data_IF_080802753250
#
_entry.id   IF_080802753250
#
_cell.length_a   1.000
_cell.length_b   1.000
_cell.length_c   1.000
_cell.angle_alpha   90.00
_cell.angle_beta   90.00
_cell.angle_gamma   90.00
#
_symmetry.space_group_name_H-M   'P 1'
#
loop_
_entity.id
_entity.type
_entity.pdbx_description
1 polymer ?
#
# COMPACT_ATOMS: atom_id res chain seq x y z
N UNK A 1 -3.07 -78.78 -51.47
CA UNK A 1 -3.74 -77.76 -51.83
C UNK A 1 -2.55 -76.57 -51.33
N UNK A 2 -2.14 -75.84 -52.03
CA UNK A 2 -0.89 -74.87 -51.98
C UNK A 2 -1.67 -73.43 -51.78
N UNK A 3 -1.38 -73.13 -49.93
CA UNK A 3 -2.21 -71.52 -50.08
C UNK A 3 -0.82 -70.56 -50.77
N UNK A 4 -1.55 -70.13 -51.89
CA UNK A 4 -0.89 -68.81 -52.17
C UNK A 4 -0.90 -67.45 -51.28
N UNK A 5 0.34 -67.12 -50.65
CA UNK A 5 0.51 -65.67 -50.37
C UNK A 5 0.25 -65.29 -51.17
N UNK A 6 -0.53 -63.83 -51.05
CA UNK A 6 -1.11 -62.54 -51.58
C UNK A 6 0.44 -61.82 -51.20
N UNK A 7 1.45 -61.79 -51.74
CA UNK A 7 2.21 -60.52 -51.84
C UNK A 7 1.68 -59.48 -51.37
N UNK A 8 2.07 -58.47 -50.60
CA UNK A 8 1.26 -57.05 -50.43
C UNK A 8 2.03 -56.19 -51.44
N UNK A 9 1.53 -55.07 -52.03
CA UNK A 9 2.03 -55.01 -53.50
C UNK A 9 2.57 -53.19 -52.58
N UNK A 10 3.64 -52.68 -53.47
CA UNK A 10 4.30 -51.64 -52.83
C UNK A 10 3.36 -50.13 -52.55
N UNK A 11 1.89 -49.88 -53.32
CA UNK A 11 1.43 -49.17 -52.76
C UNK A 11 0.66 -49.75 -51.81
N UNK A 12 0.09 -50.45 -51.29
CA UNK A 12 -0.39 -51.21 -49.73
C UNK A 12 0.63 -50.77 -48.74
N UNK A 13 2.20 -51.05 -49.17
CA UNK A 13 2.88 -50.58 -47.74
C UNK A 13 2.63 -49.11 -48.15
N UNK A 14 3.03 -48.27 -48.82
CA UNK A 14 2.78 -47.25 -48.76
C UNK A 14 1.65 -46.37 -48.26
N UNK A 15 0.70 -47.01 -48.86
CA UNK A 15 -0.91 -46.55 -47.80
C UNK A 15 -0.60 -47.12 -46.51
N UNK A 16 -0.65 -47.67 -46.28
CA UNK A 16 -0.15 -48.68 -44.45
C UNK A 16 1.14 -47.52 -43.81
N UNK A 17 1.87 -46.83 -44.28
CA UNK A 17 3.10 -46.33 -43.65
C UNK A 17 2.09 -45.29 -43.50
N UNK A 18 1.80 -44.50 -44.72
CA UNK A 18 0.91 -43.07 -44.64
C UNK A 18 -0.29 -42.98 -43.26
N UNK A 19 -1.13 -44.13 -43.20
CA UNK A 19 -1.87 -44.38 -42.40
C UNK A 19 -1.15 -44.26 -40.90
N UNK A 20 -0.29 -45.20 -40.76
CA UNK A 20 -0.03 -45.13 -39.58
C UNK A 20 1.20 -44.14 -39.15
N UNK A 21 1.87 -43.30 -40.11
CA UNK A 21 2.06 -42.22 -39.70
C UNK A 21 1.13 -41.21 -39.20
N UNK A 22 -0.13 -40.92 -39.60
CA UNK A 22 -1.12 -39.96 -39.64
C UNK A 22 -1.72 -40.36 -38.34
N UNK A 23 -1.53 -41.69 -37.91
CA UNK A 23 -2.07 -41.99 -36.47
C UNK A 23 -1.25 -41.94 -35.61
N UNK A 24 -0.20 -41.97 -35.83
CA UNK A 24 1.47 -41.42 -34.74
C UNK A 24 1.05 -40.01 -34.39
N UNK A 25 0.85 -39.25 -35.54
CA UNK A 25 0.81 -37.89 -35.26
C UNK A 25 -0.66 -37.58 -34.64
N UNK A 26 -1.57 -37.92 -34.66
CA UNK A 26 -3.09 -37.65 -34.27
C UNK A 26 -2.52 -37.94 -32.98
N UNK A 27 -1.86 -39.10 -32.44
CA UNK A 27 -1.73 -39.21 -31.06
C UNK A 27 -0.85 -38.48 -30.25
N UNK A 28 0.07 -37.36 -30.91
CA UNK A 28 1.01 -36.78 -30.26
C UNK A 28 -0.10 -35.69 -30.28
N UNK A 29 -0.71 -35.12 -31.26
CA UNK A 29 -1.15 -33.75 -31.32
C UNK A 29 -2.35 -33.79 -29.99
N UNK A 30 -2.78 -34.64 -30.12
CA UNK A 30 -4.42 -34.96 -29.33
C UNK A 30 -4.18 -35.39 -27.56
N UNK A 31 -2.78 -36.21 -27.45
CA UNK A 31 -2.67 -36.59 -26.07
C UNK A 31 -1.25 -35.54 -25.42
N UNK A 32 -0.73 -34.94 -26.45
CA UNK A 32 -0.33 -33.75 -25.08
C UNK A 32 -1.14 -32.70 -24.74
N UNK A 33 -1.73 -32.83 -23.60
CA UNK A 33 -2.97 -31.67 -23.25
C UNK A 33 -1.66 -30.90 -22.14
N UNK A 34 -1.67 -29.60 -22.19
CA UNK A 34 -1.60 -28.34 -21.39
C UNK A 34 -2.49 -28.23 -20.43
N UNK A 35 -1.92 -28.99 -19.21
CA UNK A 35 -2.93 -28.40 -17.80
C UNK A 35 -2.10 -26.80 -17.89
N UNK A 36 -2.99 -25.99 -17.91
CA UNK A 36 -3.07 -24.85 -16.97
C UNK A 36 -2.49 -24.64 -15.88
N UNK A 37 -1.26 -24.63 -15.05
CA UNK A 37 -1.26 -24.25 -13.47
C UNK A 37 -2.07 -23.86 -13.06
N UNK A 38 -3.75 -24.24 -12.01
CA UNK A 38 -4.01 -23.53 -11.61
C UNK A 38 -3.47 -22.83 -10.59
N UNK A 39 -2.81 -21.56 -10.98
CA UNK A 39 -3.00 -20.45 -9.75
C UNK A 39 -3.61 -20.38 -8.88
N UNK A 40 -3.42 -20.71 -7.60
CA UNK A 40 -3.71 -20.92 -6.02
C UNK A 40 -3.81 -19.64 -5.75
N UNK A 41 -5.05 -18.85 -5.95
CA UNK A 41 -5.24 -17.33 -5.88
C UNK A 41 -5.58 -17.29 -4.10
N UNK A 42 -3.50 -17.69 -3.61
CA UNK A 42 -3.48 -17.56 -1.92
C UNK A 42 -3.64 -15.80 -2.20
N UNK A 43 -4.50 -15.35 -2.33
CA UNK A 43 -4.66 -13.69 -1.56
C UNK A 43 -6.09 -13.92 -1.53
N UNK A 44 -6.97 -14.59 -0.41
CA UNK A 44 -7.91 -14.44 0.45
C UNK A 44 -7.57 -13.18 0.97
N UNK A 45 -7.74 -11.82 0.36
CA UNK A 45 -8.01 -10.72 1.57
C UNK A 45 -8.73 -10.81 2.30
N UNK A 46 -7.92 -10.96 3.89
CA UNK A 46 -8.11 -10.92 4.74
C UNK A 46 -8.81 -9.82 5.40
N UNK A 47 -10.37 -9.57 5.41
CA UNK A 47 -11.17 -8.38 5.52
C UNK A 47 -11.37 -8.31 7.36
N UNK A 48 -10.53 -7.55 8.06
CA UNK A 48 -10.16 -7.16 9.68
C UNK A 48 -11.22 -6.40 10.02
N UNK A 49 -12.34 -6.20 10.37
CA UNK A 49 -13.31 -5.16 10.87
C UNK A 49 -12.59 -4.38 12.47
N UNK A 50 -12.96 -3.05 12.64
CA UNK A 50 -12.51 -2.92 13.70
C UNK A 50 -13.66 -3.05 14.92
N UNK A 51 -13.52 -4.07 15.89
CA UNK A 51 -14.68 -3.80 17.10
C UNK A 51 -14.54 -2.59 17.99
N UNK A 52 -15.56 -2.17 17.98
CA UNK A 52 -16.47 -0.76 18.57
C UNK A 52 -15.98 -0.83 20.21
N UNK A 53 -16.11 -1.85 20.51
CA UNK A 53 -16.02 -2.70 22.00
C UNK A 53 -15.19 -3.97 22.20
N UNK A 54 -14.75 -3.76 23.02
CA UNK A 54 -13.94 -5.25 23.70
C UNK A 54 -14.47 -6.05 24.45
N UNK A 55 -15.01 -7.35 24.37
CA UNK A 55 -15.61 -8.09 25.27
C UNK A 55 -14.37 -9.21 25.99
N UNK A 56 -14.22 -9.97 27.19
CA UNK A 56 -13.07 -10.54 27.67
C UNK A 56 -13.39 -11.87 27.42
N UNK A 57 -14.53 -11.95 26.78
CA UNK A 57 -14.89 -13.78 26.27
C UNK A 57 -15.04 -13.41 24.96
N UNK A 58 -14.66 -14.36 24.39
CA UNK A 58 -14.38 -14.77 22.73
C UNK A 58 -15.42 -15.50 22.41
N UNK A 59 -16.56 -14.88 21.25
CA UNK A 59 -17.53 -14.91 20.89
C UNK A 59 -17.04 -16.56 20.30
N UNK A 60 -18.96 -17.01 20.33
CA UNK A 60 -18.75 -18.68 20.19
C UNK A 60 -19.06 -18.97 18.71
N UNK A 61 -19.19 -18.26 17.96
CA UNK A 61 -19.34 -18.24 16.52
C UNK A 61 -19.44 -16.38 16.44
N UNK A 62 -18.01 -16.09 14.90
CA UNK A 62 -17.80 -15.05 14.95
C UNK A 62 -17.74 -15.09 13.01
N UNK A 63 -18.46 -14.03 12.80
CA UNK A 63 -19.34 -13.72 10.96
C UNK A 63 -17.96 -13.07 10.46
N UNK A 64 -17.11 -11.68 11.50
CA UNK A 64 -15.95 -11.17 10.90
C UNK A 64 -14.55 -11.72 11.80
N UNK A 65 -13.95 -11.09 11.25
CA UNK A 65 -12.39 -11.18 11.88
C UNK A 65 -12.01 -9.86 12.39
N UNK A 66 -11.82 -9.68 13.74
CA UNK A 66 -12.01 -8.39 14.25
C UNK A 66 -10.21 -8.24 14.33
N UNK A 67 -9.43 -7.16 15.37
CA UNK A 67 -8.59 -7.22 16.48
C UNK A 67 -8.67 -7.27 17.55
N UNK A 68 -9.57 -7.48 18.29
CA UNK A 68 -10.18 -7.81 19.26
C UNK A 68 -11.63 -8.17 19.57
N UNK A 69 -12.07 -9.32 20.56
CA UNK A 69 -13.41 -10.13 20.42
C UNK A 69 -14.10 -8.64 20.98
N UNK A 70 -15.48 -9.03 19.66
CA UNK A 70 -16.62 -8.31 20.18
C UNK A 70 -17.55 -9.21 20.38
N UNK A 71 -18.78 -8.91 20.88
CA UNK A 71 -20.01 -9.39 20.84
C UNK A 71 -21.01 -8.42 20.39
N UNK A 72 -22.09 -8.87 19.35
CA UNK A 72 -22.62 -8.44 18.55
C UNK A 72 -24.08 -7.73 19.33
N UNK A 73 -24.46 -6.85 19.62
CA UNK A 73 -25.85 -6.33 19.97
C UNK A 73 -27.24 -6.57 18.96
N UNK A 74 -26.73 -6.75 17.45
CA UNK A 74 -27.21 -6.57 16.68
C UNK A 74 -28.72 -7.37 16.44
N UNK A 75 -29.84 -6.97 16.23
CA UNK A 75 -31.49 -7.54 16.03
C UNK A 75 -31.49 -8.19 15.00
N UNK A 76 -30.70 -8.00 13.27
CA UNK A 76 -31.42 -8.21 12.31
C UNK A 76 -30.40 -10.31 12.21
N UNK A 77 -31.32 -10.44 11.43
CA UNK A 77 -31.34 -12.01 11.23
C UNK A 77 -29.72 -12.42 10.58
N UNK A 78 -29.42 -11.29 9.41
CA UNK A 78 -28.02 -11.63 8.95
C UNK A 78 -27.19 -10.72 9.25
N UNK A 79 -25.84 -10.99 9.32
CA UNK A 79 -24.69 -10.66 9.43
C UNK A 79 -24.22 -9.81 8.48
N UNK A 80 -24.52 -8.08 9.23
CA UNK A 80 -23.29 -7.01 8.52
C UNK A 80 -22.59 -6.43 8.93
N UNK A 81 -22.03 -6.09 7.73
CA UNK A 81 -20.77 -4.61 8.65
C UNK A 81 -21.35 -3.72 8.43
N UNK A 82 -21.65 -3.11 9.75
CA UNK A 82 -21.56 -1.71 10.16
C UNK A 82 -20.96 -0.90 9.33
N UNK A 83 -21.20 -0.60 8.12
CA UNK A 83 -20.58 0.45 7.27
C UNK A 83 -21.57 1.59 7.29
N UNK A 84 -20.96 2.47 7.29
CA UNK A 84 -21.73 3.71 6.93
C UNK A 84 -20.84 4.58 5.94
N UNK A 85 -21.61 4.92 4.88
CA UNK A 85 -21.43 5.93 3.71
C UNK A 85 -21.74 7.09 3.71
N UNK A 86 -22.19 7.27 4.44
CA UNK A 86 -23.09 8.71 5.19
C UNK A 86 -21.71 9.47 5.72
N UNK A 87 -21.14 10.61 4.85
CA UNK A 87 -20.09 11.47 5.43
C UNK A 87 -21.20 12.26 6.37
N UNK A 88 -20.81 11.54 7.63
CA UNK A 88 -20.98 12.64 8.85
C UNK A 88 -21.38 14.06 8.13
N UNK A 89 -22.40 15.08 8.86
CA UNK A 89 -22.37 16.19 8.29
C UNK A 89 -21.90 16.45 9.40
N UNK A 90 -20.57 17.12 8.88
CA UNK A 90 -19.79 17.92 10.30
C UNK A 90 -19.65 19.05 9.42
N UNK A 91 -20.37 20.05 8.65
CA UNK A 91 -20.16 21.48 7.93
C UNK A 91 -21.40 22.05 7.73
N UNK A 92 -21.68 22.56 8.59
CA UNK A 92 -22.75 23.75 8.32
C UNK A 92 -22.22 25.05 9.15
N UNK A 93 -21.71 25.79 7.77
CA UNK A 93 -21.11 27.20 8.62
C UNK A 93 -22.47 28.57 8.73
N UNK A 94 -23.50 27.92 8.92
CA UNK A 94 -24.22 28.65 8.91
C UNK A 94 -24.69 28.40 10.34
N UNK A 95 -24.54 29.40 11.46
CA UNK A 95 -24.75 29.29 12.84
C UNK A 95 -26.21 29.11 12.89
N UNK A 96 -27.04 27.74 12.76
CA UNK A 96 -28.21 28.12 13.35
C UNK A 96 -28.31 28.37 14.85
N UNK A 97 -29.46 29.06 15.25
CA UNK A 97 -29.49 29.23 16.73
C UNK A 97 -30.62 28.13 16.74
N UNK A 98 -29.52 27.15 17.57
CA UNK A 98 -30.00 26.04 18.76
C UNK A 98 -31.23 26.55 19.68
N UNK A 99 -32.12 26.05 20.09
CA UNK A 99 -33.14 26.53 20.81
C UNK A 99 -32.76 26.08 22.05
N UNK A 100 -31.77 27.00 22.85
CA UNK A 100 -31.22 26.78 24.21
C UNK A 100 -32.76 26.40 25.00
N UNK A 101 -33.03 24.86 25.15
CA UNK A 101 -34.30 24.62 26.05
C UNK A 101 -34.14 25.10 27.41
N UNK A 102 -34.37 26.18 27.62
CA UNK A 102 -34.37 27.33 28.82
C UNK A 102 -34.58 26.00 30.21
N UNK A 103 -33.29 25.01 30.78
CA UNK A 103 -33.54 25.29 32.23
C UNK A 103 -33.86 25.91 32.86
N UNK A 104 -35.20 26.27 33.44
CA UNK A 104 -35.73 27.02 34.49
C UNK A 104 -34.70 27.09 35.70
N UNK A 105 -33.24 27.98 36.03
CA UNK A 105 -32.34 27.69 36.92
C UNK A 105 -33.34 28.71 38.15
N UNK A 106 -34.31 27.60 39.00
CA UNK A 106 -34.78 27.99 39.92
C UNK A 106 -33.84 28.33 40.99
N UNK A 107 -33.25 29.92 41.22
CA UNK A 107 -32.32 30.88 42.25
C UNK A 107 -33.18 31.63 42.51
N UNK A 108 -33.33 31.65 44.09
CA UNK A 108 -33.94 32.86 44.93
C UNK A 108 -33.58 34.05 44.77
N UNK A 109 -33.83 35.22 44.51
CA UNK A 109 -33.24 36.69 44.33
C UNK A 109 -32.36 37.01 45.88
N UNK A 110 -31.47 36.91 45.76
CA UNK A 110 -31.00 37.49 46.56
C UNK A 110 -30.12 38.99 46.61
N UNK A 111 -30.95 40.27 47.47
CA UNK A 111 -30.70 41.55 47.19
C UNK A 111 -29.26 41.99 46.79
N UNK A 112 -29.40 43.16 46.45
CA UNK A 112 -28.50 44.31 46.28
C UNK A 112 -27.89 44.85 47.78
N UNK A 113 -26.62 44.84 47.60
CA UNK A 113 -25.31 45.63 48.69
C UNK A 113 -24.39 46.09 48.43
N UNK A 114 -24.15 47.01 47.89
CA UNK A 114 -23.12 48.17 48.25
C UNK A 114 -21.89 48.33 47.30
N UNK A 115 -22.29 50.09 46.57
CA UNK A 115 -20.83 50.66 46.44
C UNK A 115 -19.81 50.69 46.83
N UNK A 116 -18.62 50.34 46.21
CA UNK A 116 -17.17 51.68 46.62
C UNK A 116 -16.94 51.92 45.52
N UNK A 117 -16.89 53.62 44.92
CA UNK A 117 -16.14 54.42 44.18
C UNK A 117 -14.70 54.11 44.88
N UNK A 118 -13.59 54.02 44.35
CA UNK A 118 -12.16 54.80 44.33
C UNK A 118 -11.60 54.98 43.02
N UNK A 119 -11.55 56.57 42.95
CA UNK A 119 -10.52 56.78 41.81
C UNK A 119 -9.33 57.08 42.25
N UNK A 120 -8.71 57.12 41.56
CA UNK A 120 -7.23 57.71 42.40
C UNK A 120 -6.36 57.81 40.74
N UNK A 121 -5.90 59.61 40.64
CA UNK A 121 -4.85 59.93 39.65
C UNK A 121 -3.76 59.71 40.07
N UNK A 122 -2.82 59.26 39.71
CA UNK A 122 -1.31 59.75 39.22
C UNK A 122 -0.32 58.75 38.61
N UNK A 123 0.03 59.51 37.51
CA UNK A 123 1.28 59.07 36.94
C UNK A 123 2.29 59.24 37.40
N UNK A 124 2.99 57.84 37.21
CA UNK A 124 4.29 57.69 38.06
C UNK A 124 5.17 56.93 37.68
N UNK A 125 5.86 56.77 36.41
CA UNK A 125 6.85 56.75 35.40
C UNK A 125 8.04 56.06 36.98
N UNK A 126 7.88 54.47 37.08
CA UNK A 126 8.97 53.53 37.07
C UNK A 126 9.47 52.78 36.22
N UNK A 127 10.45 52.58 36.07
CA UNK A 127 11.26 51.50 35.27
C UNK A 127 11.07 50.20 35.52
N UNK A 128 10.31 48.88 34.93
CA UNK A 128 9.90 47.72 35.12
C UNK A 128 11.38 46.89 34.28
N UNK A 129 12.02 46.53 35.28
CA UNK A 129 13.06 45.46 34.90
C UNK A 129 12.09 44.22 34.63
N UNK A 130 11.78 43.92 33.12
CA UNK A 130 11.30 42.47 33.20
C UNK A 130 12.40 41.39 33.34
N UNK A 131 11.92 41.13 34.61
CA UNK A 131 12.95 39.37 34.99
C UNK A 131 11.05 38.69 34.79
N UNK A 132 11.14 38.14 33.64
CA UNK A 132 10.22 36.88 33.09
C UNK A 132 10.30 36.19 34.14
N UNK A 133 9.42 35.89 35.13
CA UNK A 133 8.82 34.83 36.12
C UNK A 133 8.28 33.94 35.11
N UNK A 134 7.97 32.55 35.33
CA UNK A 134 7.14 31.66 34.43
C UNK A 134 5.91 32.87 34.89
N UNK A 135 5.13 32.96 34.13
CA UNK A 135 3.80 33.37 34.46
C UNK A 135 3.14 32.01 34.62
N UNK A 136 2.45 32.24 36.25
CA UNK A 136 1.86 31.36 36.64
C UNK A 136 0.51 30.80 35.77
N UNK A 137 0.70 29.15 35.56
CA UNK A 137 -0.05 28.81 34.42
C UNK A 137 -1.33 29.24 35.63
N UNK A 138 -2.75 29.94 35.16
CA UNK A 138 -3.74 29.71 35.92
C UNK A 138 -4.11 28.65 36.38
N UNK A 139 -4.25 28.08 37.57
CA UNK A 139 -4.58 27.07 38.09
C UNK A 139 -6.45 27.09 38.35
N UNK A 140 -6.83 26.72 37.09
CA UNK A 140 -7.66 26.53 37.00
C UNK A 140 -8.74 26.16 38.79
N UNK A 141 -9.22 26.64 39.50
CA UNK A 141 -10.19 26.27 40.11
C UNK A 141 -11.44 25.90 40.63
N UNK A 142 -11.38 24.42 39.52
CA UNK A 142 -12.29 24.03 39.61
C UNK A 142 -12.92 23.48 40.62
N UNK A 143 -14.67 23.43 40.94
CA UNK A 143 -14.96 23.10 42.06
C UNK A 143 -14.93 21.75 41.48
N UNK A 144 -14.84 20.85 42.44
CA UNK A 144 -15.17 19.45 42.75
C UNK A 144 -16.60 19.01 42.24
N UNK A 145 -16.72 18.04 41.56
CA UNK A 145 -17.99 18.11 40.64
C UNK A 145 -18.40 17.76 39.24
N UNK A 146 -19.75 17.90 38.63
CA UNK A 146 -19.77 17.66 36.74
C UNK A 146 -19.17 18.27 36.20
N UNK A 147 -18.91 19.92 36.55
CA UNK A 147 -17.69 20.74 35.79
C UNK A 147 -16.12 20.19 35.52
N UNK A 148 -15.57 18.99 36.47
CA UNK A 148 -14.33 18.56 36.44
C UNK A 148 -14.12 17.79 35.61
N UNK A 149 -15.37 16.32 35.87
CA UNK A 149 -15.92 15.61 34.36
C UNK A 149 -16.09 16.24 33.03
N UNK A 150 -17.22 16.85 32.89
CA UNK A 150 -16.93 17.53 31.76
C UNK A 150 -15.41 17.97 30.66
N UNK A 151 -15.02 18.91 31.61
CA UNK A 151 -13.25 19.62 31.88
C UNK A 151 -12.78 18.54 31.18
N UNK A 152 -12.72 17.19 31.95
CA UNK A 152 -11.47 15.96 31.59
C UNK A 152 -11.54 15.14 30.32
N UNK A 153 -13.20 15.25 30.14
CA UNK A 153 -13.82 14.91 28.27
C UNK A 153 -13.22 15.59 27.30
N UNK A 154 -13.55 16.83 27.76
CA UNK A 154 -13.16 17.68 26.80
C UNK A 154 -11.83 17.39 26.42
N UNK A 155 -10.86 17.23 27.02
CA UNK A 155 -9.33 17.35 26.86
C UNK A 155 -9.26 15.93 26.56
N UNK A 156 -9.89 14.94 26.57
CA UNK A 156 -9.67 13.81 25.92
C UNK A 156 -10.17 13.55 24.51
N UNK A 157 -11.60 14.08 24.31
CA UNK A 157 -11.48 14.52 22.78
C UNK A 157 -11.01 15.42 22.25
N UNK A 158 -10.40 16.20 22.78
CA UNK A 158 -9.28 16.96 22.22
C UNK A 158 -7.61 16.39 21.91
N UNK A 159 -7.83 15.43 22.52
CA UNK A 159 -5.96 14.98 22.68
C UNK A 159 -6.61 13.78 21.25
N UNK A 160 -7.83 13.07 21.31
CA UNK A 160 -8.09 12.02 20.06
C UNK A 160 -8.33 12.89 18.96
N UNK A 161 -9.21 14.31 19.00
CA UNK A 161 -9.02 14.85 17.53
C UNK A 161 -8.10 15.08 17.30
N UNK A 162 -6.48 15.81 17.94
CA UNK A 162 -5.58 15.70 17.70
C UNK A 162 -4.17 14.77 16.77
N UNK A 163 -5.01 13.35 17.89
CA UNK A 163 -4.60 12.15 17.73
C UNK A 163 -4.84 12.22 15.85
N UNK A 164 -6.48 12.14 15.69
CA UNK A 164 -6.66 11.68 14.23
C UNK A 164 -6.63 12.63 13.60
N UNK A 165 -5.62 13.87 13.27
CA UNK A 165 -5.78 15.41 12.91
C UNK A 165 -4.05 15.06 12.16
N UNK A 166 -3.45 13.97 13.33
CA UNK A 166 -1.80 13.63 13.01
C UNK A 166 -1.88 12.66 11.97
N UNK A 167 -2.88 11.87 12.15
CA UNK A 167 -3.10 10.51 11.28
C UNK A 167 -3.26 10.91 9.89
N UNK A 168 -4.16 11.35 10.24
CA UNK A 168 -4.66 12.17 8.46
C UNK A 168 -3.90 12.67 7.43
N UNK A 169 -2.85 14.11 8.55
CA UNK A 169 -1.36 14.46 7.62
C UNK A 169 -0.70 13.33 7.62
N UNK A 170 -0.24 12.31 8.40
CA UNK A 170 0.62 11.15 8.13
C UNK A 170 -0.03 10.43 6.70
N UNK A 171 -1.42 9.96 6.34
CA UNK A 171 -1.60 9.36 5.41
C UNK A 171 -2.17 10.21 4.13
N UNK A 172 -2.09 11.69 4.18
CA UNK A 172 -1.80 12.51 3.51
C UNK A 172 -0.92 12.66 2.51
N UNK A 173 0.40 12.46 3.17
CA UNK A 173 1.87 12.57 2.86
C UNK A 173 2.43 11.58 2.74
N UNK A 174 1.78 10.18 2.52
CA UNK A 174 2.38 8.73 1.77
C UNK A 174 2.52 9.28 0.35
N UNK A 175 3.86 8.47 0.27
CA UNK A 175 3.63 8.53 -1.63
C UNK A 175 2.89 7.52 -2.09
N UNK A 176 2.92 8.08 -3.35
CA UNK A 176 1.98 7.19 -4.13
C UNK A 176 3.00 5.98 -5.13
N UNK A 177 2.57 4.98 -4.69
CA UNK A 177 3.44 4.16 -5.12
C UNK A 177 3.11 3.41 -6.12
N UNK A 178 3.54 3.47 -7.55
CA UNK A 178 3.07 2.87 -8.34
C UNK A 178 4.15 1.02 -8.78
N UNK A 179 3.85 -0.20 -8.48
CA UNK A 179 4.33 -1.42 -8.67
C UNK A 179 4.06 -2.01 -10.14
N UNK A 180 5.69 -2.04 -10.94
CA UNK A 180 5.03 -2.59 -12.07
C UNK A 180 6.00 -4.11 -12.32
N UNK A 181 5.40 -5.32 -12.36
CA UNK A 181 5.08 -6.14 -12.13
C UNK A 181 5.16 -6.74 -13.51
N UNK A 182 5.67 -8.74 -13.67
CA UNK A 182 5.10 -9.48 -15.28
C UNK A 182 4.25 -9.26 -15.28
N UNK A 183 3.28 -9.92 -14.40
CA UNK A 183 1.78 -9.70 -14.39
C UNK A 183 1.06 -8.42 -14.26
N UNK A 184 1.83 -7.30 -14.32
CA UNK A 184 1.13 -5.95 -14.52
C UNK A 184 0.78 -5.38 -15.58
N UNK A 185 -0.89 -5.28 -15.87
CA UNK A 185 -1.01 -4.37 -17.82
C UNK A 185 -0.75 -2.94 -17.49
N UNK A 186 0.19 -2.91 -18.49
CA UNK A 186 1.26 -1.89 -18.32
C UNK A 186 0.20 -0.37 -19.46
N UNK A 187 0.14 0.14 -19.26
CA UNK A 187 -0.72 1.32 -19.77
C UNK A 187 0.26 1.66 -21.08
N UNK A 188 0.18 2.65 -21.85
CA UNK A 188 0.96 2.86 -23.08
C UNK A 188 2.16 3.88 -22.64
N UNK A 189 1.73 4.66 -21.41
CA UNK A 189 2.91 5.76 -21.04
C UNK A 189 4.16 4.82 -20.01
N UNK A 190 3.72 3.69 -19.72
CA UNK A 190 4.01 3.02 -18.81
C UNK A 190 5.24 1.96 -19.24
N UNK A 191 4.84 1.76 -20.03
CA UNK A 191 5.26 0.45 -21.52
C UNK A 191 6.18 1.13 -21.67
N UNK A 192 6.24 2.39 -22.36
CA UNK A 192 7.16 3.36 -23.23
C UNK A 192 8.46 3.65 -22.26
N UNK A 193 8.26 3.98 -21.09
CA UNK A 193 8.75 4.17 -19.77
C UNK A 193 9.99 3.27 -19.41
N UNK A 194 8.91 1.80 -19.47
CA UNK A 194 9.74 0.52 -18.50
C UNK A 194 10.56 0.30 -20.14
N UNK A 195 10.48 0.47 -20.92
CA UNK A 195 11.64 -0.10 -22.25
C UNK A 195 12.88 0.79 -22.29
N UNK A 196 12.58 2.11 -22.45
CA UNK A 196 13.66 3.28 -21.93
C UNK A 196 14.28 2.70 -20.89
N UNK A 197 14.34 2.63 -19.59
CA UNK A 197 14.57 2.14 -19.00
C UNK A 197 15.51 0.81 -18.45
N UNK A 198 14.86 -0.20 -19.27
CA UNK A 198 15.08 -1.59 -19.79
C UNK A 198 16.63 -1.32 -20.52
N UNK A 199 16.29 -0.84 -21.91
CA UNK A 199 17.96 -0.61 -23.14
C UNK A 199 18.71 0.02 -22.03
N UNK A 200 18.12 0.91 -21.11
CA UNK A 200 19.64 1.81 -20.53
C UNK A 200 20.17 0.50 -19.29
N UNK A 201 19.15 -0.10 -18.74
CA UNK A 201 19.76 -0.97 -17.72
C UNK A 201 21.08 -2.01 -18.95
N UNK A 202 20.42 -2.93 -19.63
CA UNK A 202 20.97 -3.65 -20.88
C UNK A 202 22.52 -3.31 -21.82
N UNK A 203 22.42 -1.69 -21.62
CA UNK A 203 23.07 -0.97 -22.26
C UNK A 203 24.56 -0.70 -21.12
N UNK A 204 24.23 -0.49 -19.85
CA UNK A 204 25.35 -0.38 -18.93
C UNK A 204 25.73 -1.78 -18.19
N UNK A 205 24.24 -2.98 -18.34
CA UNK A 205 25.01 -4.07 -18.25
C UNK A 205 26.28 -4.86 -18.96
N UNK A 206 25.86 -4.45 -20.27
CA UNK A 206 26.85 -5.03 -21.36
C UNK A 206 28.08 -4.25 -20.90
N UNK A 207 28.41 -2.76 -20.23
CA UNK A 207 29.36 -2.31 -20.43
C UNK A 207 29.90 -3.04 -19.29
N UNK A 208 29.25 -3.35 -18.19
CA UNK A 208 29.84 -3.71 -16.77
C UNK A 208 29.53 -4.98 -16.56
N UNK A 209 29.71 -6.29 -17.29
CA UNK A 209 29.46 -7.47 -17.42
C UNK A 209 30.38 -7.72 -16.61
N UNK A 210 30.10 -8.97 -14.98
CA UNK A 210 31.18 -9.56 -14.36
C UNK A 210 31.28 -10.49 -15.12
N UNK A 211 32.95 -10.74 -15.25
CA UNK A 211 33.77 -12.10 -15.35
C UNK A 211 33.23 -13.11 -14.58
N UNK A 212 33.00 -13.25 -13.57
CA UNK A 212 32.80 -14.21 -13.54
C UNK A 212 31.20 -14.41 -13.63
N UNK A 213 29.94 -13.82 -14.20
CA UNK A 213 29.30 -14.32 -15.11
C UNK A 213 29.48 -14.64 -16.48
N UNK A 214 30.42 -15.14 -16.79
CA UNK A 214 31.18 -15.59 -18.18
C UNK A 214 30.54 -16.82 -18.36
N UNK A 215 31.04 -17.88 -16.91
CA UNK A 215 30.66 -19.14 -17.08
C UNK A 215 29.33 -19.53 -16.81
N UNK A 216 28.01 -18.82 -16.81
CA UNK A 216 26.96 -18.49 -16.11
C UNK A 216 25.83 -19.34 -17.12
N UNK A 217 25.63 -20.36 -17.55
CA UNK A 217 24.83 -21.56 -18.45
C UNK A 217 23.91 -21.37 -18.10
N UNK A 218 23.14 -21.52 -17.23
CA UNK A 218 21.43 -22.11 -16.71
C UNK A 218 21.05 -21.26 -15.59
N UNK A 219 22.38 -21.14 -14.16
CA UNK A 219 20.79 -20.61 -13.13
C UNK A 219 21.81 -19.32 -12.61
N UNK A 220 22.20 -18.81 -13.58
CA UNK A 220 22.67 -16.98 -12.91
C UNK A 220 21.56 -16.11 -12.90
N UNK A 221 20.28 -16.42 -12.22
CA UNK A 221 18.97 -15.34 -12.32
C UNK A 221 19.14 -14.62 -10.96
N UNK A 222 18.45 -13.03 -11.24
CA UNK A 222 18.51 -12.24 -9.88
C UNK A 222 16.98 -11.78 -9.97
N UNK A 223 16.26 -11.73 -8.65
CA UNK A 223 14.98 -10.92 -9.13
C UNK A 223 15.19 -9.40 -8.16
N UNK A 224 15.22 -8.65 -8.97
CA UNK A 224 15.45 -6.88 -8.42
C UNK A 224 14.07 -6.39 -8.07
N UNK A 225 14.33 -5.11 -7.08
CA UNK A 225 13.25 -4.06 -7.56
C UNK A 225 14.16 -3.23 -7.36
N UNK A 226 13.65 -1.96 -8.66
CA UNK A 226 13.99 -0.81 -8.41
C UNK A 226 12.92 0.52 -8.19
N UNK A 227 13.43 1.04 -6.94
CA UNK A 227 12.30 2.36 -6.66
C UNK A 227 13.10 3.32 -7.29
N UNK A 228 12.11 4.36 -8.33
CA UNK A 228 12.80 5.35 -8.87
C UNK A 228 11.45 6.22 -8.72
N UNK A 229 12.48 7.65 -8.59
CA UNK A 229 11.71 9.03 -8.07
C UNK A 229 11.20 9.68 -9.53
N UNK A 230 10.23 10.57 -9.30
CA UNK A 230 9.74 11.01 -10.66
C UNK A 230 11.07 12.55 -11.58
N UNK A 231 11.91 12.49 -11.04
CA UNK A 231 13.24 13.11 -11.46
C UNK A 231 14.20 12.06 -12.41
N UNK A 232 13.83 10.72 -12.42
CA UNK A 232 14.87 9.47 -12.68
C UNK A 232 15.67 9.25 -11.72
N UNK A 233 15.75 10.19 -10.69
CA UNK A 233 17.02 9.40 -9.56
C UNK A 233 16.92 8.33 -8.96
N UNK A 234 17.21 7.23 -8.43
CA UNK A 234 17.18 5.77 -7.62
C UNK A 234 16.45 6.58 -6.19
N UNK A 235 15.36 5.87 -5.84
CA UNK A 235 15.03 6.38 -4.19
C UNK A 235 15.25 4.89 -3.88
N UNK A 236 15.38 3.62 -4.05
CA UNK A 236 15.73 2.88 -3.63
C UNK A 236 16.52 1.64 -4.53
N UNK A 237 16.85 0.32 -4.65
CA UNK A 237 17.15 -0.98 -5.26
C UNK A 237 17.50 -2.00 -3.71
N UNK A 238 16.75 -2.93 -4.32
CA UNK A 238 16.46 -3.89 -2.96
C UNK A 238 16.55 -5.34 -4.48
N UNK A 239 17.61 -6.28 -3.70
CA UNK A 239 17.09 -7.71 -4.24
C UNK A 239 16.07 -8.51 -3.50
N UNK A 240 15.06 -9.17 -4.36
CA UNK A 240 14.20 -9.33 -3.98
C UNK A 240 14.26 -10.99 -4.06
N UNK A 241 15.49 -11.41 -4.93
CA UNK A 241 15.66 -12.97 -5.08
C UNK A 241 16.90 -13.47 -4.95
N UNK A 242 17.80 -13.54 -4.23
CA UNK A 242 19.72 -13.60 -4.75
C UNK A 242 19.73 -14.76 -5.97
N UNK A 243 20.73 -14.56 -6.33
CA UNK A 243 21.17 -15.59 -7.68
C UNK A 243 22.25 -16.69 -7.08
N UNK A 244 22.20 -16.62 -5.97
CA UNK A 244 23.15 -17.39 -5.09
C UNK A 244 24.50 -17.12 -4.81
N UNK A 245 24.51 -16.08 -5.83
CA UNK A 245 26.75 -15.54 -6.07
C UNK A 245 26.24 -14.29 -5.59
N UNK A 246 27.33 -14.10 -4.80
CA UNK A 246 27.17 -12.59 -4.04
C UNK A 246 27.91 -11.60 -5.44
N UNK A 247 28.56 -12.02 -5.75
CA UNK A 247 29.47 -11.00 -7.24
C UNK A 247 28.77 -10.58 -7.60
N UNK A 248 27.54 -11.22 -8.30
CA UNK A 248 26.10 -11.04 -9.72
C UNK A 248 25.47 -10.60 -8.80
N UNK A 249 25.26 -10.52 -7.36
CA UNK A 249 23.75 -9.65 -6.97
C UNK A 249 24.49 -7.88 -7.08
N UNK A 250 25.75 -7.93 -6.29
CA UNK A 250 26.73 -6.61 -6.21
C UNK A 250 26.89 -6.22 -7.57
N UNK A 251 26.98 -7.31 -8.49
CA UNK A 251 27.23 -6.25 -9.90
C UNK A 251 26.21 -5.73 -10.61
N UNK A 252 25.11 -6.78 -10.21
CA UNK A 252 23.67 -5.93 -10.55
C UNK A 252 23.07 -4.72 -9.83
N UNK A 253 23.16 -4.70 -8.60
CA UNK A 253 22.73 -3.71 -7.84
C UNK A 253 24.13 -2.41 -8.67
N UNK A 254 25.33 -2.41 -8.49
CA UNK A 254 26.06 -1.63 -9.14
C UNK A 254 25.61 -1.01 -10.92
N UNK A 255 25.73 -2.35 -11.57
CA UNK A 255 25.04 -2.04 -13.04
C UNK A 255 23.48 -0.50 -13.07
N UNK A 256 22.57 -0.73 -11.83
CA UNK A 256 21.56 -0.36 -11.97
C UNK A 256 22.14 1.35 -11.35
N UNK A 257 22.69 1.26 -9.96
CA UNK A 257 23.44 2.98 -9.90
C UNK A 257 24.65 3.36 -11.05
N UNK A 258 24.81 3.24 -11.49
CA UNK A 258 25.76 3.47 -12.49
C UNK A 258 25.12 4.10 -13.96
N UNK A 259 23.61 3.22 -13.76
CA UNK A 259 22.70 3.14 -15.02
C UNK A 259 21.84 4.68 -14.99
N UNK A 260 21.42 5.28 -12.97
CA UNK A 260 21.15 6.65 -12.97
C UNK A 260 21.99 7.54 -13.14
N UNK A 261 21.20 8.83 -13.48
CA UNK A 261 19.82 9.14 -13.36
C UNK A 261 19.15 8.32 -14.99
N UNK A 262 17.43 7.89 -14.53
CA UNK A 262 17.01 7.35 -15.59
C UNK A 262 16.29 8.88 -16.07
N UNK A 263 14.96 8.11 -17.23
CA UNK A 263 14.07 9.06 -17.50
C UNK A 263 13.27 10.20 -16.71
N UNK A 264 12.79 11.25 -16.77
CA UNK A 264 12.26 11.37 -15.66
C UNK A 264 10.68 11.13 -16.27
N UNK A 265 9.79 10.76 -15.20
CA UNK A 265 8.40 10.65 -15.59
C UNK A 265 7.57 11.10 -16.58
N UNK A 266 6.69 10.85 -17.53
CA UNK A 266 5.42 11.46 -18.00
C UNK A 266 4.85 12.16 -17.86
N UNK A 267 4.34 13.05 -18.27
CA UNK A 267 3.19 13.97 -17.22
C UNK A 267 2.37 13.17 -17.22
N UNK A 268 1.65 12.54 -17.34
CA UNK A 268 0.53 11.18 -16.86
C UNK A 268 0.90 10.39 -15.22
N UNK A 269 2.18 9.79 -15.45
CA UNK A 269 2.83 9.40 -14.31
C UNK A 269 2.82 10.19 -13.20
N UNK A 270 3.14 10.89 -13.41
CA UNK A 270 3.44 12.57 -12.30
C UNK A 270 2.29 12.70 -11.70
N UNK A 271 0.90 12.84 -12.50
CA UNK A 271 -0.34 12.81 -11.87
C UNK A 271 -0.74 12.09 -10.90
N UNK A 272 -0.17 10.55 -10.46
CA UNK A 272 -0.59 9.57 -10.09
C UNK A 272 0.42 8.47 -9.73
N UNK A 273 2.01 9.07 -9.94
CA UNK A 273 3.06 8.42 -9.57
C UNK A 273 4.03 9.29 -8.62
N UNK A 274 3.97 8.98 -7.08
CA UNK A 274 5.28 9.65 -6.47
C UNK A 274 6.86 9.07 -6.57
N UNK A 275 6.46 7.14 -6.48
CA UNK A 275 7.49 6.58 -7.03
C UNK A 275 7.28 4.99 -7.42
N UNK A 276 7.87 4.80 -8.74
CA UNK A 276 7.81 4.15 -9.20
C UNK A 276 8.59 2.75 -9.40
N UNK A 277 8.14 1.54 -8.56
CA UNK A 277 8.86 0.23 -8.67
C UNK A 277 8.57 -0.55 -10.11
N UNK A 278 10.03 -0.82 -9.93
CA UNK A 278 9.78 -2.03 -11.55
C UNK A 278 10.69 -3.11 -10.69
N UNK A 279 9.55 -3.87 -10.72
CA UNK A 279 10.45 -5.51 -10.29
C UNK A 279 10.33 -6.45 -11.74
N UNK A 280 11.68 -6.84 -11.82
CA UNK A 280 12.50 -7.77 -12.71
C UNK A 280 13.38 -8.57 -12.64
N UNK A 281 13.33 -9.99 -13.29
CA UNK A 281 14.26 -10.86 -13.62
C UNK A 281 15.17 -10.69 -14.20
N UNK A 282 16.45 -10.63 -13.53
CA UNK A 282 17.79 -10.59 -14.33
C UNK A 282 18.34 -11.62 -14.52
N UNK A 283 19.09 -12.28 -15.82
CA UNK A 283 19.31 -13.20 -16.03
C UNK A 283 20.98 -12.85 -16.91
N UNK A 284 21.89 -13.57 -16.24
CA UNK A 284 23.77 -13.75 -16.69
C UNK A 284 23.16 -14.98 -17.63
N UNK A 285 23.57 -14.54 -18.85
CA UNK A 285 23.95 -15.30 -20.07
C UNK A 285 25.14 -15.05 -20.70
N UNK A 286 26.35 -16.09 -20.47
CA UNK A 286 27.41 -16.06 -21.34
C UNK A 286 27.61 -14.86 -21.59
N UNK A 287 27.66 -13.91 -22.47
CA UNK A 287 28.22 -12.16 -22.63
C UNK A 287 26.95 -11.43 -22.83
N UNK A 288 25.68 -11.67 -22.28
CA UNK A 288 24.29 -10.77 -22.78
C UNK A 288 23.89 -10.71 -21.08
N UNK A 289 23.33 -9.58 -21.16
CA UNK A 289 22.10 -9.44 -20.11
C UNK A 289 20.87 -9.37 -20.69
N UNK A 290 20.08 -10.24 -20.07
CA UNK A 290 18.95 -9.84 -20.11
C UNK A 290 17.86 -9.76 -19.01
N UNK A 291 17.18 -8.60 -18.97
CA UNK A 291 15.61 -8.12 -18.18
C UNK A 291 14.88 -8.97 -19.03
N UNK A 292 14.24 -10.22 -19.08
CA UNK A 292 13.41 -10.67 -18.96
C UNK A 292 12.35 -10.47 -18.52
N UNK A 293 11.28 -9.45 -19.57
CA UNK A 293 10.06 -9.11 -18.95
C UNK A 293 8.91 -9.68 -20.03
N UNK A 294 7.90 -10.70 -19.69
CA UNK A 294 6.81 -10.80 -20.08
C UNK A 294 5.58 -9.28 -19.99
#
# INVERSE_FOLDING_TARGET
MTVATAAATSTDRLTFALFLALLVHALIILGVSFSPFERQNLAKTLEVTLASYKSAEAPKQADFLAQENQEGSGTEDEARMLTTDVEAPFQDNRINKASLQEQLASTPKVLEGSRTHVTTVTEQTNKIESKVSPDPQPELDIPDGPQQQLLKRSLEMASLEAKIDTMRQMYAKRPRIQRLTAASTMKASDAYYVNNWRRKIEKMGALNYPQEAENCINDCRLRLLVAINPNGTIYDVQILESSGRKVLDEAAMRIVRLAAPFAPFTEEMRETTDILEIIRTWQFKGNRYLSDGF
#
